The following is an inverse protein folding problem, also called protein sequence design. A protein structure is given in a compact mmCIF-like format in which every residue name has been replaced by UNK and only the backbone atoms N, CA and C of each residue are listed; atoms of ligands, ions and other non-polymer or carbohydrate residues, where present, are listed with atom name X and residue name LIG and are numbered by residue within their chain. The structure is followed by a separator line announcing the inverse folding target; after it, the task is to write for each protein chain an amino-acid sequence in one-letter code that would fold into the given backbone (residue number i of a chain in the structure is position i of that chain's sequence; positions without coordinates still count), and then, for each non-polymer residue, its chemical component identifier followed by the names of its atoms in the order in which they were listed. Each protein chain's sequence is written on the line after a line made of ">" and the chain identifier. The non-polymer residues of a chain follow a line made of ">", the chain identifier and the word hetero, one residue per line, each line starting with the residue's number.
data_IF_375474788527
#
_entry.id   IF_375474788527
#
_cell.length_a   1.000
_cell.length_b   1.000
_cell.length_c   1.000
_cell.angle_alpha   90.00
_cell.angle_beta   90.00
_cell.angle_gamma   90.00
#
_symmetry.space_group_name_H-M   'P 1'
#
loop_
_entity.id
_entity.type
_entity.pdbx_description
1 polymer ?
#
# COMPACT_ATOMS: atom_id res chain seq x y z
N UNK A 1 15.95 6.49 -3.81
CA UNK A 1 15.12 5.77 -2.37
C UNK A 1 16.86 5.41 -1.43
N UNK A 2 17.60 5.88 -2.24
CA UNK A 2 18.92 5.53 -1.28
C UNK A 2 18.91 7.27 -0.10
N UNK A 3 18.10 7.99 -0.54
CA UNK A 3 18.11 9.31 0.45
C UNK A 3 17.05 8.86 1.75
N UNK A 4 16.28 7.60 2.13
CA UNK A 4 15.82 7.06 2.49
C UNK A 4 16.64 6.37 4.06
N UNK A 5 17.38 6.02 3.45
CA UNK A 5 18.73 5.05 4.08
C UNK A 5 19.90 5.97 4.45
N UNK A 6 20.19 7.12 3.62
CA UNK A 6 20.89 7.88 4.24
C UNK A 6 20.49 8.98 5.49
N UNK A 7 19.19 9.05 5.67
CA UNK A 7 18.58 9.83 7.17
C UNK A 7 18.41 8.44 7.91
N UNK A 8 17.84 7.29 7.94
CA UNK A 8 18.26 6.45 9.05
C UNK A 8 19.23 5.97 9.51
N UNK A 9 20.81 6.06 8.59
CA UNK A 9 21.68 6.15 9.02
C UNK A 9 21.96 7.12 9.82
N UNK A 10 21.33 8.10 9.51
CA UNK A 10 21.64 9.36 10.51
C UNK A 10 21.49 9.61 11.67
N UNK A 11 20.37 9.02 11.81
CA UNK A 11 19.20 8.74 13.38
C UNK A 11 19.69 7.64 13.83
N UNK A 12 20.17 6.43 13.35
CA UNK A 12 20.35 5.38 14.49
C UNK A 12 22.09 5.37 14.61
N UNK A 13 22.78 6.00 14.50
CA UNK A 13 24.13 6.56 14.44
C UNK A 13 24.97 5.23 14.64
N UNK A 14 24.86 4.06 13.53
CA UNK A 14 25.59 2.62 13.72
C UNK A 14 24.29 1.31 13.76
N UNK A 15 23.72 1.93 15.15
CA UNK A 15 23.27 0.38 15.23
C UNK A 15 21.57 -0.14 14.32
N UNK A 16 22.65 -1.18 13.81
CA UNK A 16 21.90 -1.60 12.06
C UNK A 16 20.48 -2.53 12.81
N UNK A 17 19.74 -2.40 14.34
CA UNK A 17 18.37 -3.16 14.78
C UNK A 17 17.47 -1.86 14.31
N UNK A 18 18.17 -0.03 15.35
CA UNK A 18 17.27 0.81 15.17
C UNK A 18 17.42 1.38 13.40
N UNK A 19 18.62 1.40 12.40
CA UNK A 19 18.50 1.73 11.19
C UNK A 19 16.79 0.54 10.69
N UNK A 20 16.92 -0.98 10.56
CA UNK A 20 16.01 -1.19 9.66
C UNK A 20 14.83 -1.54 10.27
N UNK A 21 14.24 -1.07 11.99
CA UNK A 21 13.07 -0.32 12.23
C UNK A 21 12.78 0.86 11.81
N UNK A 22 13.48 1.70 11.45
CA UNK A 22 12.82 2.95 10.95
C UNK A 22 12.68 2.66 9.13
N UNK A 23 13.40 1.91 8.61
CA UNK A 23 13.03 1.84 7.61
C UNK A 23 11.84 0.99 7.32
N UNK A 24 11.34 0.13 7.73
CA UNK A 24 10.32 -0.66 7.91
C UNK A 24 9.38 0.27 7.97
N UNK A 25 8.91 1.12 9.28
CA UNK A 25 7.85 2.07 9.56
C UNK A 25 7.98 3.34 8.66
N UNK A 26 9.10 3.78 8.33
CA UNK A 26 9.22 4.57 6.90
C UNK A 26 8.03 4.02 5.63
N UNK A 27 8.57 3.22 5.61
CA UNK A 27 7.90 2.12 4.39
C UNK A 27 6.35 1.78 4.35
N UNK A 28 6.47 1.51 5.55
CA UNK A 28 4.87 1.28 5.81
C UNK A 28 4.09 2.28 6.16
N UNK A 29 4.35 3.64 6.18
CA UNK A 29 3.56 5.00 6.44
C UNK A 29 3.36 5.46 5.22
N UNK A 30 4.09 5.04 4.60
CA UNK A 30 4.28 5.72 2.76
C UNK A 30 3.53 4.71 1.84
N UNK A 31 3.59 3.51 2.40
CA UNK A 31 2.18 2.43 1.93
C UNK A 31 0.95 2.62 2.15
N UNK A 32 0.48 2.95 3.78
CA UNK A 32 -0.69 3.16 3.75
C UNK A 32 -1.09 4.38 3.95
N UNK A 33 -0.48 5.39 3.14
CA UNK A 33 -0.72 6.81 2.64
C UNK A 33 -1.12 6.46 1.32
N UNK A 34 -0.31 5.49 0.23
CA UNK A 34 -0.58 5.24 -0.79
C UNK A 34 -1.81 4.38 -1.32
N UNK A 35 -1.63 3.48 -0.40
CA UNK A 35 -3.25 2.69 -0.21
C UNK A 35 -4.57 3.58 0.37
N UNK A 36 -4.44 4.67 0.99
CA UNK A 36 -5.27 5.58 1.02
C UNK A 36 -5.57 6.35 -0.09
N UNK A 37 -4.92 6.76 -0.52
CA UNK A 37 -4.93 7.59 -1.89
C UNK A 37 -5.53 7.06 -2.92
N UNK A 38 -4.73 5.54 -3.58
CA UNK A 38 -5.17 4.86 -4.41
C UNK A 38 -6.67 4.60 -4.35
N UNK A 39 -7.14 3.55 -2.96
CA UNK A 39 -7.83 2.89 -2.62
C UNK A 39 -9.27 3.73 -2.44
N UNK A 40 -9.62 5.10 -2.29
CA UNK A 40 -10.08 6.16 -1.93
C UNK A 40 -10.55 6.33 -3.56
N UNK A 41 -9.76 6.67 -4.44
CA UNK A 41 -9.62 6.73 -5.79
C UNK A 41 -10.78 5.69 -6.78
N UNK A 42 -9.88 4.07 -6.29
CA UNK A 42 -11.25 3.33 -6.93
C UNK A 42 -12.53 3.22 -6.06
N UNK A 43 -12.41 3.44 -5.12
CA UNK A 43 -13.98 2.99 -4.09
C UNK A 43 -14.88 3.93 -5.10
N UNK A 44 -14.24 5.43 -4.83
CA UNK A 44 -15.10 6.47 -6.14
C UNK A 44 -15.51 6.33 -7.56
N UNK A 45 -14.87 5.63 -7.88
CA UNK A 45 -14.98 5.42 -9.23
C UNK A 45 -16.21 4.14 -9.23
N UNK A 46 -15.82 2.86 -8.63
CA UNK A 46 -16.94 2.00 -8.59
C UNK A 46 -17.98 2.14 -7.57
N UNK A 47 -18.44 3.25 -6.96
CA UNK A 47 -19.54 4.11 -6.50
C UNK A 47 -20.00 4.96 -7.94
N UNK A 48 -19.16 5.53 -8.34
CA UNK A 48 -19.88 6.12 -9.37
C UNK A 48 -20.67 5.24 -10.85
N UNK A 49 -19.59 4.58 -10.90
CA UNK A 49 -19.95 2.86 -11.89
C UNK A 49 -21.76 2.35 -11.64
N UNK A 50 -21.37 2.45 -10.33
CA UNK A 50 -22.56 0.98 -9.81
C UNK A 50 -23.74 2.51 -9.34
N UNK A 51 -23.83 3.65 -9.24
CA UNK A 51 -24.78 4.52 -9.34
C UNK A 51 -25.52 4.53 -10.79
N UNK A 52 -24.47 5.06 -11.59
CA UNK A 52 -25.11 4.76 -13.34
C UNK A 52 -25.06 3.40 -13.51
N UNK A 53 -25.11 2.45 -13.63
CA UNK A 53 -25.62 1.02 -13.55
C UNK A 53 -26.93 0.76 -12.73
N UNK A 54 -27.26 1.34 -12.02
CA UNK A 54 -28.44 0.89 -11.22
C UNK A 54 -29.41 1.83 -11.28
N UNK A 55 -29.39 3.67 -11.51
CA UNK A 55 -30.22 4.39 -11.15
C UNK A 55 -30.35 5.03 -13.30
N UNK A 56 -28.93 4.70 -14.09
CA UNK A 56 -29.40 4.65 -15.71
C UNK A 56 -29.75 3.35 -16.45
N UNK A 57 -29.57 2.44 -15.88
CA UNK A 57 -29.07 1.32 -17.18
C UNK A 57 -30.31 0.47 -16.25
N UNK A 58 -30.96 0.35 -15.45
CA UNK A 58 -32.01 -0.47 -14.31
C UNK A 58 -31.33 -2.05 -14.35
N UNK A 59 -30.22 -2.03 -14.61
CA UNK A 59 -29.64 -3.30 -14.62
C UNK A 59 -29.26 -3.45 -12.93
N UNK A 60 -30.07 -4.86 -12.08
CA UNK A 60 -30.21 -5.49 -11.00
C UNK A 60 -28.88 -5.98 -10.67
N UNK A 61 -27.70 -5.16 -10.06
CA UNK A 61 -26.67 -4.94 -9.88
C UNK A 61 -26.41 -5.41 -8.33
N UNK A 62 -27.23 -5.69 -7.75
CA UNK A 62 -28.08 -5.60 -6.19
C UNK A 62 -27.46 -6.68 -5.33
N UNK A 63 -26.86 -8.23 -6.00
CA UNK A 63 -26.38 -9.36 -4.90
C UNK A 63 -25.24 -9.36 -5.19
N UNK A 64 -24.15 -8.96 -5.68
CA UNK A 64 -23.33 -8.71 -5.45
C UNK A 64 -22.42 -8.05 -5.56
N UNK A 65 -22.72 -6.39 -4.71
CA UNK A 65 -22.24 -5.19 -4.93
C UNK A 65 -20.76 -5.09 -4.06
N UNK A 66 -21.47 -5.42 -2.99
CA UNK A 66 -20.28 -5.43 -1.49
C UNK A 66 -19.40 -6.60 -2.01
N UNK A 67 -19.64 -7.85 -2.59
CA UNK A 67 -18.51 -8.06 -3.18
C UNK A 67 -17.78 -7.89 -4.00
N UNK A 68 -18.15 -7.21 -5.29
CA UNK A 68 -16.94 -6.69 -5.89
C UNK A 68 -16.00 -5.57 -5.56
N UNK A 69 -16.60 -4.57 -4.20
CA UNK A 69 -15.96 -3.88 -3.97
C UNK A 69 -15.11 -4.12 -3.00
N UNK A 70 -15.21 -5.64 -2.39
CA UNK A 70 -14.09 -6.21 -1.33
C UNK A 70 -13.27 -7.00 -2.46
N UNK A 71 -13.27 -7.98 -3.13
CA UNK A 71 -12.53 -8.22 -4.47
C UNK A 71 -11.28 -6.95 -5.12
N UNK A 72 -11.63 -6.09 -5.29
CA UNK A 72 -11.35 -4.93 -5.77
C UNK A 72 -10.07 -4.18 -4.74
N UNK A 73 -10.85 -4.09 -3.52
CA UNK A 73 -9.50 -3.80 -2.27
C UNK A 73 -9.03 -4.62 -2.26
N UNK A 74 -9.09 -5.95 -2.15
CA UNK A 74 -8.50 -6.97 -1.70
C UNK A 74 -7.36 -7.27 -2.92
N UNK A 75 -7.29 -6.91 -4.09
CA UNK A 75 -6.69 -7.02 -5.32
C UNK A 75 -6.09 -6.15 -5.07
N UNK A 76 -6.39 -4.73 -4.94
CA UNK A 76 -5.25 -3.40 -4.85
C UNK A 76 -3.96 -3.72 -3.53
N UNK A 77 -4.75 -4.05 -2.41
CA UNK A 77 -3.95 -4.88 -1.29
C UNK A 77 -2.76 -5.65 -1.36
N UNK A 78 -3.13 -6.37 -1.80
CA UNK A 78 -2.02 -7.63 -2.41
C UNK A 78 -1.05 -7.45 -3.31
N UNK A 79 -1.06 -6.40 -4.61
CA UNK A 79 -0.20 -5.56 -5.46
C UNK A 79 0.49 -5.10 -4.68
N UNK A 80 -0.22 -3.49 -4.02
CA UNK A 80 0.61 -2.78 -2.72
C UNK A 80 1.89 -3.79 -2.22
N UNK A 81 1.08 -4.71 -1.13
CA UNK A 81 1.64 -5.55 -0.20
C UNK A 81 3.18 -5.96 -1.03
N UNK A 82 2.81 -6.24 -2.26
CA UNK A 82 4.14 -7.35 -2.91
C UNK A 82 4.84 -6.19 -3.41
N UNK A 83 4.33 -5.05 -3.63
CA UNK A 83 5.41 -3.95 -3.97
C UNK A 83 6.35 -2.96 -2.67
N UNK A 84 5.88 -3.29 -1.89
CA UNK A 84 5.93 -2.69 -0.33
C UNK A 84 7.10 -3.58 0.18
N UNK A 85 6.86 -5.17 0.09
CA UNK A 85 7.87 -5.95 0.39
C UNK A 85 9.06 -5.91 -0.62
N UNK A 86 8.93 -6.14 -1.36
CA UNK A 86 10.22 -6.18 -2.82
C UNK A 86 11.17 -4.13 -1.89
N UNK A 87 10.24 -3.50 -1.78
CA UNK A 87 10.94 -2.19 -1.02
C UNK A 87 11.63 -2.50 0.09
N UNK A 88 11.21 -3.08 0.81
CA UNK A 88 11.16 -3.21 2.25
C UNK A 88 12.81 -4.33 2.26
N UNK A 89 12.43 -5.39 1.67
CA UNK A 89 13.31 -6.55 0.71
C UNK A 89 14.99 -5.69 0.07
N UNK A 90 14.60 -4.74 -0.21
CA UNK A 90 15.42 -4.40 -0.89
C UNK A 90 16.56 -3.10 -0.21
N UNK A 91 15.87 -2.34 0.92
CA UNK A 91 16.54 -1.35 1.60
C UNK A 91 17.04 -1.88 3.33
N UNK A 92 16.23 -3.09 3.57
CA UNK A 92 16.96 -3.73 4.80
C UNK A 92 18.49 -4.26 4.27
N UNK A 93 19.03 -3.63 4.95
CA UNK A 93 20.80 -3.81 5.29
C UNK A 93 20.66 -5.14 6.14
N UNK A 94 21.17 -6.06 5.44
CA UNK A 94 22.15 -7.44 6.15
C UNK A 94 22.83 -6.93 7.07
N UNK A 95 23.07 -7.19 8.22
CA UNK A 95 24.47 -7.12 8.58
C UNK A 95 25.37 -8.42 7.90
N UNK A 96 25.92 -7.88 7.55
CA UNK A 96 27.43 -8.58 7.18
C UNK A 96 27.94 -9.49 7.59
N UNK A 97 28.04 -10.40 8.31
CA UNK A 97 28.61 -10.90 9.34
C UNK A 97 30.44 -10.72 8.52
N UNK A 98 30.98 -10.45 9.67
CA UNK A 98 32.16 -9.56 9.47
C UNK A 98 33.66 -11.21 8.84
#
# INVERSE_FOLDING_TARGET
>A
MERIGIAASKIAKGNLLLYNGYVILISFLLLLFLFVMVGSTVLFALIIIDYIVTEVAHVPFHKNRSFIYTVCMITLGVIMGIFHLVAVFKNIKFKKDS
#
